data_IF_013053078199
#
_entry.id   IF_013053078199
#
_cell.length_a   1.000
_cell.length_b   1.000
_cell.length_c   1.000
_cell.angle_alpha   90.00
_cell.angle_beta   90.00
_cell.angle_gamma   90.00
#
_symmetry.space_group_name_H-M   'P 1'
#
loop_
_entity.id
_entity.type
_entity.pdbx_description
1 polymer ?
#
# COMPACT_ATOMS: atom_id res chain seq x y z
N UNK A 1 6.01 -14.60 5.75
CA UNK A 1 5.06 -12.89 6.11
C UNK A 1 6.07 -12.31 5.77
N UNK A 2 5.50 -11.70 4.54
CA UNK A 2 6.60 -9.86 4.24
C UNK A 2 5.82 -8.77 4.99
N UNK A 3 6.62 -7.97 5.20
CA UNK A 3 6.40 -6.90 6.11
C UNK A 3 6.93 -5.73 5.47
N UNK A 4 6.48 -4.90 5.36
CA UNK A 4 6.90 -3.37 5.46
C UNK A 4 6.89 -1.94 6.11
N UNK A 5 7.98 -1.21 6.01
CA UNK A 5 7.57 -0.08 6.65
C UNK A 5 6.02 0.16 6.41
N UNK A 6 5.23 0.60 8.27
CA UNK A 6 3.98 0.81 8.45
C UNK A 6 3.42 2.00 7.70
N UNK A 7 4.42 2.95 7.51
CA UNK A 7 3.94 3.73 7.32
C UNK A 7 3.53 4.21 5.82
N UNK A 8 4.64 3.34 5.13
CA UNK A 8 4.53 2.83 3.65
C UNK A 8 3.61 2.17 2.80
N UNK A 9 3.40 0.76 4.19
CA UNK A 9 2.18 0.22 3.63
C UNK A 9 1.32 1.08 3.55
N UNK A 10 0.52 1.35 4.87
CA UNK A 10 -0.39 1.85 4.49
C UNK A 10 -0.79 3.38 3.51
N UNK A 11 0.18 4.00 3.07
CA UNK A 11 -0.13 4.78 2.33
C UNK A 11 -0.06 3.66 0.75
N UNK A 12 0.49 3.10 0.58
CA UNK A 12 0.67 2.08 -0.64
C UNK A 12 -0.80 1.91 -0.84
N UNK A 13 -1.57 1.09 0.08
CA UNK A 13 -2.40 0.37 0.46
C UNK A 13 -3.58 1.56 0.21
N UNK A 14 -3.78 2.37 1.17
CA UNK A 14 -5.17 3.89 0.81
C UNK A 14 -4.69 4.37 -0.83
N UNK A 15 -3.17 4.39 -1.25
CA UNK A 15 -3.67 5.08 -2.94
C UNK A 15 -4.07 3.72 -3.48
N UNK A 16 -4.15 2.62 -3.62
CA UNK A 16 -4.48 1.09 -3.98
C UNK A 16 -6.15 1.46 -4.22
N UNK A 17 -6.33 1.54 -3.15
CA UNK A 17 -7.73 1.72 -2.95
C UNK A 17 -8.56 3.00 -3.64
N UNK A 18 -8.05 3.98 -3.26
CA UNK A 18 -7.94 5.26 -4.24
C UNK A 18 -8.54 5.30 -5.56
N UNK A 19 -7.11 4.27 -6.52
CA UNK A 19 -7.00 3.90 -7.59
C UNK A 19 -8.11 2.86 -8.02
N UNK A 20 -8.89 2.58 -7.08
CA UNK A 20 -9.63 1.29 -7.76
C UNK A 20 -10.94 1.77 -7.68
N UNK A 21 -11.01 2.98 -6.79
CA UNK A 21 -12.97 3.67 -6.88
C UNK A 21 -13.47 2.94 -5.54
N UNK A 22 -12.42 2.13 -4.57
CA UNK A 22 -12.74 1.33 -3.26
C UNK A 22 -13.07 2.39 -2.63
N UNK A 23 -12.51 3.65 -2.23
CA UNK A 23 -12.33 4.83 -1.20
C UNK A 23 -12.41 6.63 -1.51
N UNK A 24 -12.84 6.92 -0.50
CA UNK A 24 -13.10 8.53 -1.47
C UNK A 24 -12.97 9.49 -0.19
N UNK A 25 -12.24 9.05 1.26
CA UNK A 25 -12.30 9.61 2.59
C UNK A 25 -10.87 9.89 2.34
N UNK A 26 -10.43 10.85 3.44
CA UNK A 26 -8.74 11.14 3.59
C UNK A 26 -8.31 9.90 4.28
N UNK A 27 -6.75 10.15 4.10
CA UNK A 27 -5.70 8.82 4.71
C UNK A 27 -5.96 8.91 6.19
N UNK A 28 -6.31 10.28 7.22
CA UNK A 28 -6.93 9.98 8.31
C UNK A 28 -7.97 9.46 8.62
N UNK A 29 -8.80 9.59 7.99
CA UNK A 29 -9.95 8.11 8.28
C UNK A 29 -9.89 6.92 7.65
N UNK A 30 -8.89 6.68 6.87
CA UNK A 30 -7.93 5.41 6.18
C UNK A 30 -7.52 4.61 7.92
N UNK A 31 -6.50 5.77 8.04
CA UNK A 31 -5.55 5.05 9.33
C UNK A 31 -6.58 4.96 10.38
N UNK A 32 -7.64 5.32 10.53
CA UNK A 32 -8.48 4.85 11.47
C UNK A 32 -9.44 3.96 11.62
N UNK A 33 -9.77 3.40 10.22
CA UNK A 33 -10.37 2.12 9.94
C UNK A 33 -9.81 1.47 9.72
N UNK A 34 -8.46 1.53 9.33
CA UNK A 34 -7.59 0.34 8.69
C UNK A 34 -6.00 0.16 9.36
N UNK A 35 -6.17 1.42 10.57
CA UNK A 35 -4.98 0.67 11.09
C UNK A 35 -4.60 -0.08 11.87
N UNK A 36 -5.61 -1.23 12.37
CA UNK A 36 -4.90 -2.77 13.17
C UNK A 36 -4.30 -3.62 11.62
N UNK A 37 -4.10 -3.39 10.51
CA UNK A 37 -3.44 -4.21 9.35
C UNK A 37 -2.01 -4.17 9.85
N UNK A 38 -1.97 -2.53 10.22
CA UNK A 38 -0.14 -2.77 10.54
C UNK A 38 0.46 -3.02 11.83
N UNK A 39 -0.60 -3.49 12.89
CA UNK A 39 -0.30 -4.16 13.84
C UNK A 39 0.54 -5.88 13.58
N UNK A 40 1.94 -5.81 13.10
CA UNK A 40 2.43 -7.13 12.72
C UNK A 40 2.66 -7.94 14.30
N UNK A 41 2.96 -7.33 15.12
CA UNK A 41 3.17 -8.26 16.19
C UNK A 41 2.04 -9.37 16.35
N UNK A 42 0.62 -8.68 16.48
CA UNK A 42 -0.29 -9.75 16.64
C UNK A 42 -0.77 -10.11 15.72
N UNK A 43 -0.01 -9.65 14.35
CA UNK A 43 -0.23 -10.76 12.97
C UNK A 43 0.60 -11.70 13.34
N UNK A 44 2.01 -11.58 13.39
CA UNK A 44 2.68 -12.33 13.07
C UNK A 44 2.49 -13.63 14.75
N UNK A 45 1.95 -13.21 15.57
CA UNK A 45 1.88 -14.17 16.75
C UNK A 45 0.36 -15.26 16.60
N UNK A 46 -0.79 -14.48 16.03
CA UNK A 46 -1.31 -15.48 15.93
C UNK A 46 -1.47 -16.27 15.01
N UNK A 47 -0.50 -16.32 13.44
CA UNK A 47 0.01 -17.10 13.15
C UNK A 47 0.80 -18.17 13.55
N UNK A 48 1.39 -17.74 14.00
CA UNK A 48 3.03 -18.50 15.00
C UNK A 48 2.06 -19.55 16.20
N UNK A 49 0.70 -18.96 16.80
CA UNK A 49 0.18 -19.76 18.05
C UNK A 49 -0.91 -20.94 17.28
N UNK A 50 -1.17 -20.58 16.20
CA UNK A 50 -1.62 -22.10 15.30
C UNK A 50 -0.57 -22.76 14.32
N UNK A 51 0.62 -22.25 13.87
CA UNK A 51 1.39 -23.22 13.06
C UNK A 51 2.68 -23.35 13.63
N UNK A 52 2.97 -22.89 14.93
CA UNK A 52 4.39 -22.76 15.16
C UNK A 52 5.58 -21.77 14.92
N UNK A 53 6.42 -21.35 15.77
CA UNK A 53 7.00 -19.95 15.79
C UNK A 53 7.92 -20.00 14.71
N UNK A 54 8.92 -21.54 14.61
CA UNK A 54 9.70 -22.10 13.57
C UNK A 54 9.49 -22.26 12.15
N UNK A 55 7.91 -22.52 12.10
CA UNK A 55 7.16 -22.05 10.62
C UNK A 55 6.68 -20.42 10.40
N UNK A 56 6.99 -19.59 10.93
CA UNK A 56 6.44 -18.49 10.55
C UNK A 56 7.94 -17.43 10.13
N UNK A 57 8.01 -17.49 9.06
CA UNK A 57 9.30 -16.56 8.65
C UNK A 57 8.74 -15.13 8.35
N UNK A 58 9.29 -14.46 9.27
CA UNK A 58 9.15 -12.88 8.83
C UNK A 58 10.41 -12.36 7.90
N UNK A 59 9.99 -11.81 6.44
CA UNK A 59 10.88 -10.90 5.67
C UNK A 59 10.60 -9.64 5.48
N UNK A 60 11.38 -9.09 5.41
CA UNK A 60 11.37 -7.32 5.28
C UNK A 60 11.02 -7.25 3.58
N UNK A 61 10.63 -6.43 3.15
CA UNK A 61 9.85 -6.62 1.65
C UNK A 61 10.51 -5.24 1.04
N UNK A 62 10.64 -4.30 1.65
CA UNK A 62 11.91 -3.73 1.10
C UNK A 62 13.51 -4.21 0.83
N UNK A 63 14.07 -5.29 1.58
CA UNK A 63 15.21 -5.94 1.24
C UNK A 63 14.78 -7.09 0.09
N UNK A 64 13.57 -7.12 -0.31
CA UNK A 64 13.62 -8.66 -1.18
C UNK A 64 12.61 -7.62 -2.31
N UNK A 65 11.85 -6.30 -2.29
CA UNK A 65 11.31 -6.05 -3.53
C UNK A 65 12.37 -5.54 -4.90
N UNK A 66 13.49 -5.64 -4.65
CA UNK A 66 14.46 -5.60 -6.12
C UNK A 66 14.95 -6.96 -6.54
N UNK A 67 15.15 -6.85 -8.16
CA UNK A 67 15.46 -7.74 -8.82
C UNK A 67 17.21 -9.33 -7.74
N UNK A 68 16.85 -10.30 -7.58
CA UNK A 68 15.57 -10.99 -8.02
C UNK A 68 14.30 -11.08 -7.29
N UNK A 69 13.42 -10.51 -6.47
CA UNK A 69 12.38 -10.22 -6.63
C UNK A 69 11.54 -10.90 -5.81
N UNK A 70 10.41 -10.77 -5.08
CA UNK A 70 10.03 -11.39 -4.08
C UNK A 70 9.69 -13.16 -4.25
N UNK A 71 9.62 -13.46 -5.55
CA UNK A 71 9.25 -14.71 -5.77
C UNK A 71 10.42 -15.57 -5.44
N UNK A 72 11.64 -14.87 -6.01
CA UNK A 72 13.01 -15.47 -5.76
C UNK A 72 13.30 -16.12 -4.30
N UNK A 73 13.43 -14.80 -3.64
CA UNK A 73 13.04 -14.91 -1.55
C UNK A 73 12.05 -16.08 -1.37
N UNK A 74 10.81 -16.14 -1.56
CA UNK A 74 9.93 -16.81 -1.38
C UNK A 74 10.48 -18.74 -2.15
N UNK A 75 11.21 -18.70 -3.02
CA UNK A 75 11.48 -19.98 -3.53
C UNK A 75 12.39 -20.55 -2.63
N UNK A 76 13.61 -19.14 -2.35
CA UNK A 76 14.35 -19.57 -1.20
C UNK A 76 13.89 -20.42 0.03
N UNK A 77 13.13 -19.82 0.61
CA UNK A 77 11.80 -20.20 2.25
C UNK A 77 11.60 -21.53 1.72
N UNK A 78 10.82 -21.92 0.80
CA UNK A 78 10.64 -23.03 0.56
C UNK A 78 11.59 -24.26 0.09
N UNK A 79 12.70 -23.85 -0.53
CA UNK A 79 13.45 -24.76 -0.85
C UNK A 79 13.08 -25.23 -2.18
N UNK A 80 12.99 -24.19 -3.49
CA UNK A 80 12.79 -24.50 -4.71
C UNK A 80 13.60 -23.75 -5.01
N UNK A 81 14.20 -24.27 -6.36
CA UNK A 81 14.91 -23.37 -7.18
C UNK A 81 14.24 -22.39 -8.24
N UNK A 82 14.62 -21.11 -7.94
CA UNK A 82 14.09 -19.72 -8.94
C UNK A 82 14.15 -19.83 -10.24
N UNK A 83 15.27 -20.13 -10.58
CA UNK A 83 16.29 -20.32 -12.34
C UNK A 83 14.83 -20.54 -13.40
N UNK A 84 14.01 -21.76 -13.35
CA UNK A 84 13.65 -22.10 -13.85
C UNK A 84 11.85 -21.45 -13.74
N UNK A 85 11.71 -20.75 -12.93
CA UNK A 85 10.58 -19.98 -12.98
C UNK A 85 10.59 -18.56 -13.08
N UNK A 86 12.38 -18.29 -13.40
CA UNK A 86 12.45 -16.57 -13.54
C UNK A 86 11.64 -16.01 -15.00
N UNK A 87 11.89 -17.15 -16.00
CA UNK A 87 11.17 -16.60 -17.21
C UNK A 87 9.11 -15.53 -17.32
N UNK A 88 8.84 -16.78 -16.14
CA UNK A 88 7.76 -16.44 -15.89
C UNK A 88 7.25 -15.48 -14.54
N UNK A 89 8.33 -14.78 -14.39
CA UNK A 89 8.52 -13.64 -13.30
C UNK A 89 8.47 -12.17 -14.22
N UNK A 90 7.22 -11.61 -14.11
CA UNK A 90 7.18 -10.27 -15.31
C UNK A 90 8.19 -9.19 -14.38
N UNK A 91 8.67 -8.50 -14.96
CA UNK A 91 8.96 -7.07 -14.09
C UNK A 91 8.46 -6.25 -13.74
N UNK A 92 8.64 -6.02 -12.20
CA UNK A 92 7.72 -5.92 -11.56
C UNK A 92 7.02 -4.28 -12.45
N UNK A 93 5.96 -4.25 -12.40
CA UNK A 93 5.52 -2.95 -12.99
C UNK A 93 4.42 -1.95 -12.23
N UNK A 94 5.00 -1.90 -10.95
CA UNK A 94 3.89 -1.30 -9.76
C UNK A 94 4.37 -0.09 -9.54
N UNK A 95 4.65 0.82 -10.52
CA UNK A 95 4.64 2.32 -10.41
C UNK A 95 3.19 2.97 -9.68
N UNK A 96 3.53 3.49 -8.65
CA UNK A 96 2.23 3.79 -7.68
C UNK A 96 2.01 5.29 -8.32
N UNK A 97 0.71 6.08 -8.54
CA UNK A 97 0.66 6.99 -9.30
C UNK A 97 1.08 8.33 -8.15
N UNK A 98 1.41 9.33 -8.69
CA UNK A 98 2.10 10.31 -8.02
C UNK A 98 0.62 10.88 -6.94
N UNK A 99 1.26 11.49 -6.33
CA UNK A 99 0.12 11.98 -5.16
C UNK A 99 -0.91 12.86 -5.71
N UNK A 100 -0.56 13.81 -6.25
CA UNK A 100 -1.42 15.00 -6.98
C UNK A 100 -2.79 14.18 -7.80
N UNK A 101 -2.11 13.10 -8.75
CA UNK A 101 -3.36 12.10 -9.26
C UNK A 101 -4.37 11.19 -8.04
N UNK A 102 -4.05 11.09 -7.19
CA UNK A 102 -4.24 10.06 -6.12
C UNK A 102 -5.52 11.36 -5.91
N UNK A 103 -4.86 11.78 -5.34
CA UNK A 103 -5.92 13.25 -4.63
C UNK A 103 -6.88 13.64 -5.78
N UNK A 104 -6.76 13.10 -7.14
CA UNK A 104 -8.08 13.73 -8.12
C UNK A 104 -9.05 12.29 -8.31
N UNK A 105 -8.16 11.41 -7.58
CA UNK A 105 -9.24 10.50 -8.20
C UNK A 105 -10.00 9.81 -6.80
N UNK A 106 -9.51 10.44 -5.34
CA UNK A 106 -10.54 10.22 -4.45
C UNK A 106 -11.66 11.52 -4.53
N UNK A 107 -11.02 12.71 -4.97
CA UNK A 107 -12.20 13.39 -5.33
C UNK A 107 -13.09 13.29 -6.30
N UNK A 108 -12.85 12.43 -7.68
CA UNK A 108 -13.72 11.77 -8.12
C UNK A 108 -14.53 10.90 -7.62
N UNK A 109 -13.85 9.83 -6.66
CA UNK A 109 -14.74 8.60 -6.20
C UNK A 109 -15.59 9.39 -5.25
N UNK A 110 -15.31 10.64 -4.61
CA UNK A 110 -16.01 11.60 -3.73
C UNK A 110 -17.51 11.87 -4.45
N UNK A 111 -17.11 12.46 -5.56
CA UNK A 111 -18.30 12.75 -6.21
C UNK A 111 -19.36 11.82 -7.07
N UNK A 112 -18.62 10.21 -7.34
CA UNK A 112 -19.30 9.19 -8.26
C UNK A 112 -19.70 8.62 -6.84
N UNK A 113 -19.71 8.94 -5.20
CA UNK A 113 -20.18 7.84 -4.22
C UNK A 113 -21.61 7.23 -4.67
N UNK A 114 -22.28 8.58 -4.73
CA UNK A 114 -23.47 8.20 -5.04
C UNK A 114 -24.22 7.34 -6.41
N UNK A 115 -22.99 6.73 -7.11
CA UNK A 115 -23.39 6.12 -8.07
C UNK A 115 -23.37 4.52 -7.13
N UNK A 116 -23.82 3.46 -8.27
CA UNK A 116 -23.77 1.98 -8.03
C UNK A 116 -22.53 1.62 -8.24
N UNK A 117 -21.98 0.17 -7.88
CA UNK A 117 -20.91 -0.10 -7.73
C UNK A 117 -20.69 -0.36 -9.36
N UNK A 118 -21.38 -1.07 -9.91
CA UNK A 118 -21.62 -1.15 -11.45
C UNK A 118 -21.37 0.02 -12.11
N UNK A 119 -22.07 1.37 -12.14
CA UNK A 119 -21.31 2.50 -12.62
C UNK A 119 -19.74 2.83 -11.81
N UNK A 120 -19.48 2.43 -11.06
CA UNK A 120 -18.03 3.40 -10.32
C UNK A 120 -16.93 1.95 -10.57
N UNK A 121 -17.00 0.82 -11.40
CA UNK A 121 -16.38 -0.15 -11.99
C UNK A 121 -16.05 -0.61 -13.17
N UNK A 122 -17.44 -0.43 -13.84
CA UNK A 122 -17.41 -0.32 -15.67
C UNK A 122 -18.21 1.05 -16.30
N UNK A 123 -18.75 1.53 -15.49
CA UNK A 123 -19.58 2.83 -16.04
C UNK A 123 -18.93 4.29 -16.29
N UNK A 124 -19.51 4.99 -16.58
CA UNK A 124 -18.66 6.39 -16.68
C UNK A 124 -17.81 6.65 -15.86
N UNK A 125 -17.90 6.66 -14.59
CA UNK A 125 -16.97 7.47 -13.47
C UNK A 125 -15.71 6.22 -13.89
N UNK A 126 -15.42 4.81 -14.34
CA UNK A 126 -14.30 3.81 -14.71
C UNK A 126 -14.12 5.14 -15.75
N UNK A 127 -14.24 4.97 -17.06
CA UNK A 127 -14.04 5.87 -17.74
C UNK A 127 -12.91 7.61 -17.89
N UNK A 128 -13.94 7.69 -16.47
CA UNK A 128 -13.46 9.24 -15.90
C UNK A 128 -11.71 9.10 -15.83
N UNK A 129 -12.28 7.66 -14.19
CA UNK A 129 -10.46 7.26 -13.72
C UNK A 129 -9.54 6.98 -15.23
N UNK A 130 -10.21 6.41 -15.64
CA UNK A 130 -9.42 5.38 -17.15
C UNK A 130 -8.27 7.15 -17.85
N UNK A 131 -9.62 8.13 -18.30
CA UNK A 131 -9.01 9.81 -19.16
C UNK A 131 -7.76 10.14 -17.74
N UNK A 132 -8.17 10.11 -16.85
CA UNK A 132 -7.49 10.93 -15.60
C UNK A 132 -5.77 10.17 -15.96
N UNK A 133 -5.96 8.72 -16.46
CA UNK A 133 -4.61 8.14 -16.19
C UNK A 133 -3.72 8.54 -17.62
N UNK A 134 -4.42 8.74 -18.71
CA UNK A 134 -4.00 9.67 -20.03
C UNK A 134 -3.73 10.70 -20.11
N UNK A 135 -2.06 10.65 -20.86
CA UNK A 135 -1.21 12.03 -21.17
C UNK A 135 -2.21 12.34 -22.23
N UNK A 136 -2.66 13.88 -22.58
CA UNK A 136 -4.34 14.35 -23.82
C UNK A 136 -4.99 15.41 -22.78
N UNK A 137 -5.29 16.42 -24.20
CA UNK A 137 -5.90 17.36 -23.45
C UNK A 137 -7.26 17.07 -22.95
N UNK A 138 -8.08 16.10 -23.37
CA UNK A 138 -9.52 15.31 -22.09
C UNK A 138 -8.85 15.46 -20.99
N UNK A 139 -7.68 15.04 -20.55
CA UNK A 139 -7.05 14.55 -19.17
C UNK A 139 -6.78 15.65 -18.40
N UNK A 140 -6.13 17.20 -19.57
CA UNK A 140 -5.61 18.05 -19.07
C UNK A 140 -6.89 19.07 -18.38
N UNK A 141 -8.22 18.77 -19.20
CA UNK A 141 -9.44 19.42 -18.92
C UNK A 141 -9.88 18.70 -17.44
N UNK A 142 -9.98 17.01 -17.32
CA UNK A 142 -10.73 16.93 -16.36
C UNK A 142 -9.47 17.50 -14.78
N UNK A 143 -8.06 17.44 -15.48
CA UNK A 143 -6.78 17.46 -14.35
C UNK A 143 -7.64 19.14 -13.70
N UNK A 144 -7.75 20.45 -14.75
CA UNK A 144 -8.06 21.44 -13.98
C UNK A 144 -9.31 21.71 -13.13
N UNK A 145 -10.47 20.62 -13.64
CA UNK A 145 -11.41 20.70 -13.12
C UNK A 145 -11.16 20.10 -11.75
N UNK A 146 -10.97 19.13 -11.55
CA UNK A 146 -10.41 18.27 -10.17
C UNK A 146 -9.46 18.77 -9.36
N UNK A 147 -8.54 19.46 -10.13
CA UNK A 147 -7.28 19.84 -9.60
C UNK A 147 -6.90 21.03 -8.82
N UNK A 148 -8.10 21.84 -8.84
CA UNK A 148 -8.37 23.52 -7.77
C UNK A 148 -8.38 22.94 -6.47
N UNK A 149 -7.43 23.91 -6.10
CA UNK A 149 -6.95 23.45 -4.32
C UNK A 149 -6.30 22.09 -4.14
N UNK A 150 -5.80 21.12 -4.61
CA UNK A 150 -5.32 20.34 -3.73
C UNK A 150 -3.88 20.20 -2.70
N UNK A 151 -4.32 19.94 -2.44
CA UNK A 151 -3.03 20.03 -0.98
C UNK A 151 -1.94 19.72 -2.04
N UNK A 152 -0.30 19.98 -1.86
CA UNK A 152 0.73 19.58 -2.26
C UNK A 152 0.76 18.33 -1.79
N UNK A 153 0.73 17.68 -0.83
CA UNK A 153 1.29 16.42 0.13
C UNK A 153 0.08 15.75 0.02
N UNK A 154 -0.13 14.07 -0.32
CA UNK A 154 -0.67 13.36 0.45
C UNK A 154 -1.37 13.15 1.94
N UNK A 155 0.03 13.03 2.17
CA UNK A 155 0.26 13.31 3.72
C UNK A 155 0.70 14.22 4.43
N UNK A 156 0.50 14.48 5.86
CA UNK A 156 0.66 15.54 6.22
C UNK A 156 1.29 15.15 7.71
N UNK A 157 2.29 16.02 8.11
CA UNK A 157 3.03 15.72 9.74
C UNK A 157 1.93 15.20 10.77
N UNK A 158 1.17 15.29 10.76
CA UNK A 158 -0.02 15.20 11.65
C UNK A 158 -0.89 13.55 11.32
N UNK A 159 -0.76 13.03 10.35
CA UNK A 159 -1.09 12.00 9.64
C UNK A 159 0.16 11.04 10.08
N UNK A 160 1.50 11.33 9.72
CA UNK A 160 2.75 10.68 10.15
C UNK A 160 2.73 10.43 12.03
N UNK A 161 2.37 11.58 12.26
CA UNK A 161 2.39 11.45 14.01
C UNK A 161 1.17 10.72 14.31
N UNK A 162 0.16 10.50 14.00
CA UNK A 162 -0.31 9.17 14.37
C UNK A 162 -0.45 8.07 13.65
N UNK A 163 0.18 8.00 12.77
CA UNK A 163 1.02 6.31 12.37
C UNK A 163 1.80 5.92 13.32
N UNK A 164 2.47 6.73 13.91
CA UNK A 164 3.91 7.09 14.63
C UNK A 164 3.05 6.07 15.82
N UNK A 165 2.09 7.01 16.47
CA UNK A 165 1.49 6.84 17.70
C UNK A 165 0.85 5.38 17.45
N UNK A 166 0.15 4.96 16.56
CA UNK A 166 -0.81 3.89 16.32
C UNK A 166 0.40 2.60 16.71
N UNK A 167 1.76 2.94 16.03
CA UNK A 167 2.55 1.87 16.08
C UNK A 167 3.56 1.92 17.15
N UNK A 168 3.44 2.90 18.04
CA UNK A 168 4.31 3.06 19.29
C UNK A 168 4.18 1.27 20.57
N UNK A 169 3.59 1.46 20.65
CA UNK A 169 3.24 0.43 21.39
C UNK A 169 3.06 -1.34 21.28
N UNK A 170 3.70 -1.73 19.67
CA UNK A 170 3.81 -3.22 19.14
C UNK A 170 5.25 -3.32 18.54
N UNK A 171 5.52 -1.76 17.99
CA UNK A 171 6.56 -1.62 17.03
C UNK A 171 7.65 -2.25 17.18
N UNK A 172 8.54 -1.66 18.47
CA UNK A 172 9.60 -2.24 19.44
C UNK A 172 9.79 -3.64 19.80
N UNK A 173 8.67 -4.09 20.30
CA UNK A 173 8.42 -5.42 20.98
C UNK A 173 8.56 -6.80 19.47
N UNK A 174 7.86 -5.98 18.75
CA UNK A 174 7.64 -7.24 17.22
C UNK A 174 9.46 -6.74 16.65
N UNK A 175 10.03 -5.99 16.38
CA UNK A 175 11.51 -5.43 15.77
C UNK A 175 12.67 -6.21 17.06
N UNK A 176 12.34 -6.55 18.34
CA UNK A 176 13.12 -7.39 18.95
C UNK A 176 13.43 -8.54 18.88
N UNK A 177 12.08 -9.06 18.84
CA UNK A 177 11.45 -10.62 18.51
C UNK A 177 11.78 -11.05 17.07
N UNK A 178 11.47 -10.19 15.79
CA UNK A 178 11.29 -10.69 14.67
C UNK A 178 12.48 -10.17 13.69
N UNK A 179 13.15 -9.49 13.76
CA UNK A 179 13.87 -8.21 12.96
C UNK A 179 15.51 -8.22 13.52
N UNK A 180 16.23 -8.83 12.51
CA UNK A 180 17.60 -8.28 12.62
C UNK A 180 18.10 -7.03 13.39
N UNK A 181 18.99 -6.66 14.27
CA UNK A 181 19.24 -5.07 14.76
C UNK A 181 19.88 -4.71 13.27
N UNK A 182 20.37 -4.69 12.45
CA UNK A 182 20.65 -4.00 11.32
C UNK A 182 19.25 -3.28 10.25
N UNK A 183 18.36 -4.36 10.67
CA UNK A 183 17.66 -4.35 9.47
C UNK A 183 16.00 -3.42 10.32
N UNK A 184 16.38 -3.22 11.67
CA UNK A 184 15.32 -2.28 12.72
C UNK A 184 14.73 -1.22 11.64
N UNK A 185 15.44 -0.26 11.02
CA UNK A 185 15.28 0.94 10.65
C UNK A 185 14.84 0.94 9.37
N UNK A 186 14.67 0.08 8.70
CA UNK A 186 13.97 0.22 7.29
C UNK A 186 12.75 -0.26 7.68
N UNK A 187 11.72 -0.39 9.49
CA UNK A 187 10.69 -0.23 9.54
C UNK A 187 9.91 1.05 10.13
N UNK A 188 11.10 1.88 10.68
CA UNK A 188 11.37 3.37 11.36
C UNK A 188 10.81 4.12 10.58
N UNK A 189 9.64 5.29 10.95
CA UNK A 189 9.68 6.84 10.10
C UNK A 189 9.44 7.66 11.05
#
# INVERSE_FOLDING_TARGET
MYVRNPLDYMLSSYKQRVKMGTWAAPLRVYVEEFGGRINYLDLVERWASGLGQDRVHVRLFDQVKRDPGLEADFCQVIGVDFEPLRGFVDKPANVSPPDHQIEMMRRLNRLTWWATEEQRRFGWAAQMRRTLQKAGAKGALVRAITGIGLPDALVSHAEIDRIRDLVSHWLEPFLDRYVAPEDRDLLRF
#
